data_IF_808535971052
#
_entry.id   IF_808535971052
#
_cell.length_a   1.000
_cell.length_b   1.000
_cell.length_c   1.000
_cell.angle_alpha   90.00
_cell.angle_beta   90.00
_cell.angle_gamma   90.00
#
_symmetry.space_group_name_H-M   'P 1'
#
loop_
_entity.id
_entity.type
_entity.pdbx_description
1 polymer ?
#
# COMPACT_ATOMS: atom_id res chain seq x y z
N UNK A 1 -12.34 5.10 0.58
CA UNK A 1 -10.45 6.44 0.74
C UNK A 1 -11.31 7.44 0.11
N UNK A 2 -12.23 7.89 0.70
CA UNK A 2 -12.75 9.60 0.42
C UNK A 2 -11.83 10.68 0.18
N UNK A 3 -11.10 10.44 -1.48
CA UNK A 3 -10.01 11.58 -1.61
C UNK A 3 -8.72 11.66 -0.87
N UNK A 4 -8.28 10.32 -0.32
CA UNK A 4 -6.98 10.16 0.41
C UNK A 4 -5.76 9.67 -0.29
N UNK A 5 -6.20 9.71 -1.42
CA UNK A 5 -4.69 8.77 -2.45
C UNK A 5 -3.75 10.20 -2.32
N UNK A 6 -3.00 9.96 -2.16
CA UNK A 6 -1.44 11.19 -2.35
C UNK A 6 0.04 10.12 -3.07
N UNK A 7 -0.06 10.93 -3.57
CA UNK A 7 1.17 10.42 -4.66
C UNK A 7 2.25 11.04 -4.76
N UNK A 8 3.79 10.56 -4.89
CA UNK A 8 4.62 11.74 -4.57
C UNK A 8 5.61 10.63 -5.04
N UNK A 9 6.45 11.97 -5.97
CA UNK A 9 7.61 11.21 -6.49
C UNK A 9 8.89 12.13 -5.84
N UNK A 10 9.99 11.41 -5.73
CA UNK A 10 11.27 11.75 -5.45
C UNK A 10 12.04 11.33 -6.12
N UNK A 11 13.23 12.51 -6.50
CA UNK A 11 14.51 12.44 -7.53
C UNK A 11 14.01 12.01 -8.49
N UNK A 12 12.95 12.25 -8.95
CA UNK A 12 12.58 11.45 -10.48
C UNK A 12 11.27 12.63 -10.77
N UNK A 13 11.28 13.11 -11.99
CA UNK A 13 10.04 14.03 -12.14
C UNK A 13 8.86 13.41 -12.22
N UNK A 14 7.67 14.19 -12.15
CA UNK A 14 6.42 13.21 -12.19
C UNK A 14 5.82 12.92 -13.15
N UNK A 15 5.33 11.72 -13.23
CA UNK A 15 5.03 10.76 -14.21
C UNK A 15 3.44 10.63 -14.55
N UNK A 16 2.89 11.42 -15.52
CA UNK A 16 1.49 11.33 -15.71
C UNK A 16 1.19 9.35 -15.83
N UNK A 17 1.76 8.95 -16.89
CA UNK A 17 1.39 7.34 -16.75
C UNK A 17 1.59 6.41 -15.67
N UNK A 18 2.69 7.03 -14.92
CA UNK A 18 2.78 6.08 -13.39
C UNK A 18 1.24 6.59 -12.59
N UNK A 19 1.17 7.87 -12.23
CA UNK A 19 -0.13 8.51 -11.76
C UNK A 19 -1.19 7.23 -12.01
N UNK A 20 -1.45 7.63 -13.13
CA UNK A 20 -3.04 6.81 -14.03
C UNK A 20 -2.68 5.30 -13.49
N UNK A 21 -1.30 4.41 -13.24
CA UNK A 21 -1.84 3.40 -13.04
C UNK A 21 -1.68 3.02 -11.36
N UNK A 22 -1.14 3.93 -10.77
CA UNK A 22 -1.35 4.19 -9.34
C UNK A 22 -2.39 4.57 -8.92
N UNK A 23 -3.52 5.49 -9.46
CA UNK A 23 -4.92 5.59 -9.57
C UNK A 23 -6.09 4.87 -9.46
N UNK A 24 -5.54 3.72 -10.54
CA UNK A 24 -6.10 2.53 -10.56
C UNK A 24 -5.82 1.15 -10.43
N UNK A 25 -4.33 1.17 -9.44
CA UNK A 25 -4.24 0.42 -8.41
C UNK A 25 -5.03 1.00 -7.02
N UNK A 26 -5.14 2.19 -6.67
CA UNK A 26 -6.02 2.44 -5.34
C UNK A 26 -7.39 2.30 -5.34
N UNK A 27 -7.93 2.45 -6.68
CA UNK A 27 -9.52 2.03 -7.21
C UNK A 27 -9.71 0.78 -6.33
N UNK A 28 -9.10 -0.06 -6.93
CA UNK A 28 -9.54 -1.46 -7.39
C UNK A 28 -9.39 -1.60 -5.20
N UNK A 29 -8.17 -1.05 -4.84
CA UNK A 29 -7.88 -1.67 -3.22
C UNK A 29 -8.77 -0.54 -2.46
N UNK A 30 -9.47 0.17 -3.02
CA UNK A 30 -10.49 1.09 -2.20
C UNK A 30 -11.80 0.10 -2.51
N UNK A 31 -12.29 -0.55 -3.48
CA UNK A 31 -13.42 -1.05 -4.32
C UNK A 31 -13.30 -2.64 -3.14
N UNK A 32 -11.97 -3.12 -2.54
CA UNK A 32 -12.32 -4.47 -1.59
C UNK A 32 -12.38 -4.17 -0.60
N UNK A 33 -11.66 -2.56 -0.14
CA UNK A 33 -11.88 -2.47 1.36
C UNK A 33 -11.96 -0.68 1.55
N UNK A 34 -13.36 -0.56 1.06
CA UNK A 34 -14.00 0.70 1.26
C UNK A 34 -14.08 1.39 2.60
N UNK A 35 -13.33 0.53 3.37
CA UNK A 35 -13.05 0.95 5.08
C UNK A 35 -11.85 2.34 5.21
N UNK A 36 -10.66 1.81 4.22
CA UNK A 36 -9.38 2.12 4.37
C UNK A 36 -9.97 3.89 3.72
N UNK A 37 -9.22 4.73 4.91
CA UNK A 37 -8.84 6.29 4.89
C UNK A 37 -8.08 6.70 4.13
N UNK A 38 -6.87 5.75 4.05
CA UNK A 38 -5.81 6.62 3.12
C UNK A 38 -4.78 5.75 2.49
N UNK A 39 -4.77 6.39 1.23
CA UNK A 39 -3.60 5.61 0.87
C UNK A 39 -2.19 6.59 0.15
N UNK A 40 -1.48 6.19 0.70
CA UNK A 40 -0.22 7.20 0.26
C UNK A 40 0.83 5.87 -0.73
N UNK A 41 1.28 6.65 -1.75
CA UNK A 41 2.30 6.64 -2.94
C UNK A 41 3.45 7.13 -2.86
N UNK A 42 4.37 6.32 -2.93
CA UNK A 42 6.14 7.40 -2.98
C UNK A 42 6.69 6.40 -3.57
N UNK A 43 7.44 6.98 -5.15
CA UNK A 43 7.61 6.75 -5.96
C UNK A 43 9.52 7.34 -5.47
N UNK A 44 10.43 6.20 -5.88
CA UNK A 44 11.59 7.21 -5.94
C UNK A 44 12.49 6.05 -6.52
N UNK A 45 13.22 7.27 -7.60
CA UNK A 45 14.24 6.69 -8.17
C UNK A 45 15.61 6.52 -7.74
N UNK A 46 16.20 5.55 -7.04
CA UNK A 46 17.44 4.97 -6.20
C UNK A 46 18.72 5.44 -6.89
N UNK A 47 19.32 6.64 -6.22
CA UNK A 47 20.95 6.64 -6.98
C UNK A 47 21.79 5.48 -6.61
N UNK A 48 23.09 4.81 -7.37
CA UNK A 48 23.33 3.99 -6.73
C UNK A 48 24.89 4.79 -7.55
N UNK A 49 25.96 4.77 -6.68
CA UNK A 49 27.76 4.88 -6.94
C UNK A 49 28.02 4.54 -8.44
N UNK A 50 27.72 2.75 -8.17
CA UNK A 50 27.82 1.77 -9.27
C UNK A 50 27.57 1.82 -10.68
N UNK A 51 25.86 3.19 -10.88
CA UNK A 51 25.39 2.92 -11.84
C UNK A 51 24.85 1.95 -12.79
N UNK A 52 24.64 0.63 -12.34
CA UNK A 52 24.53 -0.36 -13.31
C UNK A 52 22.45 -0.12 -13.44
N UNK A 53 22.65 0.75 -13.58
CA UNK A 53 20.80 0.99 -14.74
C UNK A 53 20.38 1.98 -13.61
N UNK A 54 18.78 2.00 -13.47
CA UNK A 54 17.75 2.87 -12.73
C UNK A 54 17.37 1.68 -12.12
N UNK A 55 17.45 2.14 -10.54
CA UNK A 55 16.65 1.45 -9.19
C UNK A 55 15.53 2.18 -9.12
N UNK A 56 14.48 1.79 -8.52
CA UNK A 56 13.32 2.16 -7.74
C UNK A 56 13.07 1.62 -6.42
N UNK A 57 12.15 2.92 -5.73
CA UNK A 57 11.78 1.84 -4.74
C UNK A 57 9.97 2.89 -4.56
N UNK A 58 9.51 1.68 -3.84
CA UNK A 58 7.95 1.70 -4.31
C UNK A 58 7.47 1.59 -2.88
N UNK A 59 6.82 2.61 -2.15
CA UNK A 59 6.07 2.08 -0.60
C UNK A 59 5.07 2.63 -0.81
N UNK A 60 4.21 2.27 -0.52
CA UNK A 60 2.66 1.85 -0.55
C UNK A 60 1.93 1.95 1.14
N UNK A 61 1.43 2.91 1.67
CA UNK A 61 1.02 3.52 2.91
C UNK A 61 -0.33 2.96 3.07
N UNK A 62 -0.93 2.33 3.69
CA UNK A 62 -2.23 2.28 4.09
C UNK A 62 -3.01 2.29 5.15
N UNK A 63 -4.13 3.17 5.25
CA UNK A 63 -4.24 3.43 6.57
C UNK A 63 -5.98 2.77 6.64
N UNK A 64 -5.85 1.63 7.81
CA UNK A 64 -7.43 0.82 7.96
C UNK A 64 -7.58 1.42 9.37
N UNK A 65 -8.91 1.48 9.69
CA UNK A 65 -9.63 2.24 10.96
C UNK A 65 -9.50 0.74 12.06
N UNK A 66 -8.50 1.19 13.04
CA UNK A 66 -8.84 0.33 14.60
C UNK A 66 -7.76 -0.68 14.68
N UNK A 67 -7.13 -0.60 12.90
CA UNK A 67 -6.12 -1.94 12.67
C UNK A 67 -4.08 -1.20 12.60
N UNK A 68 -3.76 -2.38 12.40
CA UNK A 68 -2.05 -1.42 12.25
C UNK A 68 -2.17 -0.86 11.02
N UNK A 69 -0.65 0.05 10.90
CA UNK A 69 -0.76 0.85 9.58
C UNK A 69 0.24 -0.36 8.81
N UNK A 70 -0.79 -0.71 7.17
CA UNK A 70 -0.38 -1.04 6.50
C UNK A 70 0.95 -0.44 5.51
N UNK A 71 2.33 -1.01 5.75
CA UNK A 71 3.42 -0.51 4.87
C UNK A 71 3.91 -1.39 4.10
N UNK A 72 3.76 -1.46 2.88
CA UNK A 72 4.49 -1.94 1.60
C UNK A 72 5.56 -1.31 1.04
N UNK A 73 6.85 -1.80 1.20
CA UNK A 73 8.11 -0.96 0.46
C UNK A 73 8.90 -2.31 -0.28
N UNK A 74 9.02 -1.91 -1.76
CA UNK A 74 9.93 -2.53 -2.77
C UNK A 74 10.63 -1.83 -3.49
N UNK A 75 12.13 -2.53 -3.13
CA UNK A 75 13.30 -1.94 -4.65
C UNK A 75 13.00 -2.63 -6.10
N UNK A 76 13.30 -2.09 -6.90
CA UNK A 76 13.39 -3.06 -8.13
C UNK A 76 14.46 -2.39 -9.01
N UNK A 77 15.40 -3.02 -9.54
CA UNK A 77 16.54 -2.57 -10.38
C UNK A 77 15.65 -2.46 -11.62
N UNK A 78 15.21 -1.57 -12.75
CA UNK A 78 15.52 -1.23 -13.84
C UNK A 78 13.59 -1.30 -14.45
N UNK A 79 13.10 -1.51 -13.40
CA UNK A 79 11.59 -1.73 -14.06
C UNK A 79 10.41 -1.12 -12.41
N UNK A 80 10.32 0.36 -12.96
CA UNK A 80 9.44 0.98 -11.72
C UNK A 80 7.99 0.31 -11.21
N UNK A 81 7.78 -0.10 -13.04
CA UNK A 81 6.24 -0.70 -13.07
C UNK A 81 5.83 -2.40 -12.46
N UNK A 82 6.93 -2.69 -12.55
CA UNK A 82 7.43 -4.17 -11.75
C UNK A 82 7.08 -3.99 -10.18
N UNK A 83 8.10 -2.46 -9.42
CA UNK A 83 7.53 -2.36 -8.58
C UNK A 83 6.79 -1.85 -7.36
N UNK A 84 5.92 -1.46 -8.86
CA UNK A 84 4.35 -0.77 -8.02
C UNK A 84 3.62 -1.88 -8.43
N UNK A 85 3.57 -2.52 -9.16
CA UNK A 85 2.47 -3.84 -8.87
C UNK A 85 2.56 -4.93 -7.61
N UNK A 86 4.36 -5.44 -7.96
CA UNK A 86 4.51 -5.66 -6.36
C UNK A 86 4.17 -4.90 -4.84
N UNK A 87 4.36 -3.99 -5.12
CA UNK A 87 4.38 -3.20 -3.56
C UNK A 87 3.26 -2.96 -3.52
N UNK A 88 1.89 -3.09 -4.54
CA UNK A 88 0.57 -3.31 -4.22
C UNK A 88 0.13 -4.39 -3.91
N UNK A 89 0.62 -5.41 -4.62
CA UNK A 89 0.53 -6.81 -3.90
C UNK A 89 0.69 -7.20 -2.53
N UNK A 90 1.59 -6.49 -2.10
CA UNK A 90 1.74 -6.66 -1.11
C UNK A 90 0.94 -6.16 0.06
N UNK A 91 0.98 -4.41 -0.47
CA UNK A 91 -0.23 -4.12 0.08
C UNK A 91 -1.34 -4.25 0.17
N UNK A 92 -1.96 -4.65 -0.67
CA UNK A 92 -3.27 -5.70 -0.94
C UNK A 92 -3.85 -6.65 0.17
N UNK A 93 -2.78 -7.69 0.10
CA UNK A 93 -2.65 -8.76 1.38
C UNK A 93 -2.58 -8.32 2.71
N UNK A 94 -1.84 -7.28 3.03
CA UNK A 94 -1.94 -6.85 4.49
C UNK A 94 -2.53 -5.73 4.75
N UNK A 95 -3.61 -5.48 3.77
CA UNK A 95 -4.73 -5.11 4.10
C UNK A 95 -5.57 -5.81 4.42
N UNK A 96 -5.63 -6.72 3.50
CA UNK A 96 -6.96 -7.81 3.74
C UNK A 96 -6.63 -8.56 5.10
N UNK A 97 -5.23 -8.76 5.76
CA UNK A 97 -5.10 -9.01 7.10
C UNK A 97 -5.51 -8.33 8.15
N UNK A 98 -5.20 -6.66 7.96
CA UNK A 98 -5.67 -6.23 8.79
C UNK A 98 -6.86 -6.11 9.29
N UNK A 99 -7.66 -6.09 8.11
CA UNK A 99 -9.25 -6.05 7.85
C UNK A 99 -9.57 -7.20 8.66
N UNK A 100 -9.42 -8.39 8.29
CA UNK A 100 -9.84 -9.14 9.33
C UNK A 100 -9.60 -9.58 10.48
N UNK A 101 -8.04 -8.88 10.79
CA UNK A 101 -7.67 -8.65 12.30
C UNK A 101 -9.21 -7.39 13.31
N UNK A 102 -8.73 -6.53 12.11
CA UNK A 102 -10.15 -5.59 13.02
C UNK A 102 -11.51 -5.84 12.98
N UNK A 103 -12.09 -7.09 12.11
CA UNK A 103 -13.31 -7.86 12.47
C UNK A 103 -12.91 -8.74 13.34
N UNK A 104 -12.41 -9.22 13.40
CA UNK A 104 -11.90 -10.44 14.10
C UNK A 104 -11.75 -10.00 15.73
N UNK A 105 -11.23 -8.78 16.26
CA UNK A 105 -11.21 -7.98 17.46
C UNK A 105 -13.00 -7.82 17.54
N UNK A 106 -13.80 -7.32 16.78
CA UNK A 106 -15.19 -7.26 17.48
C UNK A 106 -15.86 -8.21 17.41
N UNK A 107 -15.60 -9.70 16.80
CA UNK A 107 -16.22 -10.87 17.34
C UNK A 107 -15.46 -11.37 18.24
N UNK A 108 -14.22 -11.06 18.23
CA UNK A 108 -13.11 -11.99 19.82
C UNK A 108 -13.67 -11.25 21.11
N UNK A 109 -14.22 -9.54 21.21
CA UNK A 109 -14.70 -9.24 21.89
C UNK A 109 -16.01 -10.11 22.49
N UNK A 110 -16.67 -10.61 21.73
CA UNK A 110 -18.30 -11.69 22.03
C UNK A 110 -17.51 -12.80 22.51
N UNK A 111 -16.38 -13.35 21.59
CA UNK A 111 -16.49 -14.69 21.60
C UNK A 111 -14.94 -15.01 22.80
N UNK A 112 -14.53 -14.24 22.95
CA UNK A 112 -13.34 -13.93 24.36
C UNK A 112 -14.25 -13.82 25.58
N UNK A 113 -15.41 -14.32 25.25
CA UNK A 113 -16.06 -14.49 27.24
C UNK A 113 -16.52 -16.20 26.90
N UNK A 114 -17.06 -16.45 25.87
CA UNK A 114 -16.98 -17.58 25.71
C UNK A 114 -15.87 -18.89 25.65
N UNK A 115 -14.57 -18.33 25.71
CA UNK A 115 -13.69 -18.82 25.50
C UNK A 115 -12.60 -18.64 27.44
N UNK A 116 -13.08 -17.77 27.90
CA UNK A 116 -12.43 -17.55 29.15
C UNK A 116 -13.37 -18.07 30.26
N UNK A 117 -14.33 -19.12 29.85
CA UNK A 117 -15.02 -19.57 30.76
C UNK A 117 -14.24 -21.34 31.13
#
# INVERSE_FOLDING_TARGET
MQNALQITFRDMPASEALETRIRQKAERLEKFHPHITSCRVTVEELHRHQNQGRHFGVRVDVHVPGGQPVVATLKHDEDVYVALRDAFDIAVRETDDQTQIVRGRVKSHATARERAV
#
